data_IF_756955094497
#
_entry.id   IF_756955094497
#
_cell.length_a   1.000
_cell.length_b   1.000
_cell.length_c   1.000
_cell.angle_alpha   90.00
_cell.angle_beta   90.00
_cell.angle_gamma   90.00
#
_symmetry.space_group_name_H-M   'P 1'
#
loop_
_entity.id
_entity.type
_entity.pdbx_description
1 polymer ?
#
# COMPACT_ATOMS: atom_id res chain seq x y z
N UNK A 1 9.80 -9.48 -10.30
CA UNK A 1 8.42 -8.99 -10.02
C UNK A 1 8.37 -7.48 -9.89
N UNK A 2 7.17 -6.87 -9.98
CA UNK A 2 6.99 -5.43 -9.88
C UNK A 2 6.70 -5.00 -8.44
N UNK A 3 5.61 -5.52 -7.89
CA UNK A 3 5.19 -5.20 -6.53
C UNK A 3 5.36 -3.72 -6.21
N UNK A 4 5.13 -2.88 -7.22
CA UNK A 4 5.26 -1.43 -7.04
C UNK A 4 3.94 -0.81 -6.63
N UNK A 5 2.89 -1.07 -7.41
CA UNK A 5 1.57 -0.54 -7.12
C UNK A 5 1.07 -1.02 -5.77
N UNK A 6 1.46 -2.23 -5.40
CA UNK A 6 1.05 -2.81 -4.12
C UNK A 6 1.57 -1.98 -2.95
N UNK A 7 2.87 -1.72 -2.95
CA UNK A 7 3.48 -0.93 -1.89
C UNK A 7 2.81 0.43 -1.75
N UNK A 8 2.30 0.95 -2.87
CA UNK A 8 1.62 2.23 -2.87
C UNK A 8 0.18 2.09 -2.38
N UNK A 9 -0.20 0.87 -2.01
CA UNK A 9 -1.55 0.61 -1.52
C UNK A 9 -1.52 0.14 -0.07
N UNK A 10 -0.70 -0.86 0.21
CA UNK A 10 -0.57 -1.41 1.55
C UNK A 10 -0.14 -0.32 2.53
N UNK A 11 0.69 0.60 2.07
CA UNK A 11 1.17 1.68 2.92
C UNK A 11 0.00 2.58 3.34
N UNK A 12 -0.78 3.01 2.35
CA UNK A 12 -1.93 3.86 2.62
C UNK A 12 -2.91 3.12 3.54
N UNK A 13 -2.96 1.80 3.37
CA UNK A 13 -3.83 0.95 4.18
C UNK A 13 -3.21 0.71 5.55
N UNK A 14 -1.88 0.78 5.62
CA UNK A 14 -1.17 0.57 6.88
C UNK A 14 -1.65 1.54 7.95
N UNK A 15 -2.08 2.72 7.53
CA UNK A 15 -2.57 3.73 8.45
C UNK A 15 -3.69 4.55 7.83
N UNK A 16 -4.54 3.88 7.04
CA UNK A 16 -5.65 4.54 6.39
C UNK A 16 -6.62 5.15 7.42
N UNK A 17 -6.55 4.66 8.65
CA UNK A 17 -7.41 5.14 9.72
C UNK A 17 -8.85 4.70 9.50
N UNK A 18 -9.01 3.48 8.98
CA UNK A 18 -10.34 2.93 8.71
C UNK A 18 -11.26 3.95 8.06
#
# INVERSE_FOLDING_TARGET
GPEASAFTKKMVENAKKI
#
